data_IF_989594200361
#
_entry.id   IF_989594200361
#
_cell.length_a   1.000
_cell.length_b   1.000
_cell.length_c   1.000
_cell.angle_alpha   90.00
_cell.angle_beta   90.00
_cell.angle_gamma   90.00
#
_symmetry.space_group_name_H-M   'P 1'
#
loop_
_entity.id
_entity.type
_entity.pdbx_description
1 polymer ?
#
# COMPACT_ATOMS: atom_id res chain seq x y z
N UNK A 1 -22.27 -5.45 -12.08
CA UNK A 1 -20.95 -6.61 -12.24
C UNK A 1 -20.65 -5.93 -10.80
N UNK A 2 -20.47 -6.97 -9.86
CA UNK A 2 -19.69 -6.36 -8.39
C UNK A 2 -18.20 -5.76 -8.12
N UNK A 3 -17.85 -4.60 -8.35
CA UNK A 3 -16.65 -4.12 -8.03
C UNK A 3 -16.01 -5.25 -7.08
N UNK A 4 -14.53 -5.38 -6.89
CA UNK A 4 -14.25 -6.65 -6.52
C UNK A 4 -13.67 -5.35 -4.77
N UNK A 5 -14.01 -5.67 -4.01
CA UNK A 5 -13.88 -5.77 -2.40
C UNK A 5 -12.67 -5.16 -2.47
N UNK A 6 -11.73 -4.27 -2.38
CA UNK A 6 -9.77 -4.28 -1.88
C UNK A 6 -10.35 -4.28 -0.34
N UNK A 7 -8.70 -4.77 -0.03
CA UNK A 7 -8.73 -5.10 2.01
C UNK A 7 -9.15 -3.85 2.91
N UNK A 8 -8.81 -2.39 2.12
CA UNK A 8 -9.34 -1.37 3.01
C UNK A 8 -10.66 -1.29 3.20
N UNK A 9 -11.29 -1.62 2.26
CA UNK A 9 -13.05 -1.48 2.43
C UNK A 9 -13.47 -2.27 3.15
N UNK A 10 -12.73 -3.73 3.51
CA UNK A 10 -13.59 -4.79 3.72
C UNK A 10 -13.65 -4.20 5.59
N UNK A 11 -12.05 -3.65 5.68
CA UNK A 11 -11.75 -2.97 6.72
C UNK A 11 -12.29 -2.11 7.46
N UNK A 12 -12.53 -0.94 6.40
CA UNK A 12 -13.53 -0.10 7.01
C UNK A 12 -14.87 -0.85 7.23
N UNK A 13 -15.81 -1.42 6.36
CA UNK A 13 -16.72 -1.97 6.42
C UNK A 13 -17.10 -2.87 8.18
N UNK A 14 -16.21 -3.27 8.24
CA UNK A 14 -15.56 -4.27 9.22
C UNK A 14 -15.37 -3.38 10.40
N UNK A 15 -15.14 -2.36 10.62
CA UNK A 15 -14.74 -1.18 11.63
C UNK A 15 -16.09 -0.79 11.38
N UNK A 16 -16.63 0.17 10.51
CA UNK A 16 -17.79 0.39 10.91
C UNK A 16 -18.84 -0.63 11.71
N UNK A 17 -19.00 -1.68 11.45
CA UNK A 17 -20.13 -2.21 11.82
C UNK A 17 -19.61 -2.91 13.20
N UNK A 18 -18.44 -2.64 14.07
CA UNK A 18 -18.22 -3.11 15.11
C UNK A 18 -18.45 -1.83 15.95
N UNK A 19 -18.49 -0.39 15.61
CA UNK A 19 -19.16 0.57 16.55
C UNK A 19 -19.77 0.69 17.46
N UNK A 20 -20.83 -0.22 17.87
CA UNK A 20 -21.37 -0.37 18.96
C UNK A 20 -21.27 -1.57 19.61
N UNK A 21 -20.52 -2.72 18.96
CA UNK A 21 -20.37 -3.63 19.35
C UNK A 21 -20.83 -4.90 18.95
N UNK A 22 -20.56 -6.16 18.04
CA UNK A 22 -20.98 -6.70 17.07
C UNK A 22 -20.86 -8.23 17.50
N UNK A 23 -22.11 -8.93 17.22
CA UNK A 23 -21.88 -10.41 17.42
C UNK A 23 -20.85 -11.04 15.82
N UNK A 24 -20.48 -11.81 16.39
CA UNK A 24 -19.81 -12.70 14.85
C UNK A 24 -20.35 -13.24 13.86
N UNK A 25 -21.67 -13.51 14.23
CA UNK A 25 -22.54 -14.22 13.27
C UNK A 25 -22.97 -13.25 11.94
N UNK A 26 -23.49 -12.00 13.18
CA UNK A 26 -24.23 -10.60 12.69
C UNK A 26 -23.35 -10.29 11.52
N UNK A 27 -22.21 -9.78 12.36
CA UNK A 27 -20.81 -9.43 11.52
C UNK A 27 -20.34 -9.80 10.14
N UNK A 28 -20.51 -11.27 10.27
CA UNK A 28 -20.33 -11.83 8.71
C UNK A 28 -21.17 -11.98 7.78
N UNK A 29 -22.70 -11.83 8.27
CA UNK A 29 -24.31 -11.60 7.57
C UNK A 29 -23.76 -10.07 6.75
N UNK A 30 -23.58 -9.04 7.86
CA UNK A 30 -23.50 -8.01 7.54
C UNK A 30 -22.65 -7.31 6.32
N UNK A 31 -21.35 -7.80 6.66
CA UNK A 31 -19.70 -7.70 5.86
C UNK A 31 -20.24 -8.36 4.62
N UNK A 32 -20.58 -9.17 4.38
CA UNK A 32 -20.98 -10.20 3.14
C UNK A 32 -19.66 -10.92 2.47
N UNK A 33 -19.40 -11.00 3.38
CA UNK A 33 -17.98 -12.00 3.66
C UNK A 33 -18.26 -13.59 3.88
N UNK A 34 -17.30 -14.42 3.51
CA UNK A 34 -17.27 -15.88 4.19
C UNK A 34 -16.54 -15.83 5.42
N UNK A 35 -17.07 -16.82 5.86
CA UNK A 35 -16.69 -17.01 7.66
C UNK A 35 -15.11 -17.10 7.64
N UNK A 36 -14.38 -18.01 6.55
CA UNK A 36 -12.98 -18.06 6.93
C UNK A 36 -12.01 -16.43 6.60
N UNK A 37 -13.03 -15.70 5.77
CA UNK A 37 -12.36 -14.34 5.17
C UNK A 37 -12.56 -13.43 6.49
N UNK A 38 -13.95 -13.51 7.20
CA UNK A 38 -14.06 -12.96 8.23
C UNK A 38 -12.86 -13.47 9.38
N UNK A 39 -13.02 -14.30 9.67
CA UNK A 39 -11.86 -15.17 10.78
C UNK A 39 -10.25 -13.88 10.02
N UNK A 40 -9.83 -14.21 9.12
CA UNK A 40 -8.65 -13.51 8.80
C UNK A 40 -8.77 -12.43 8.84
N UNK A 41 -9.44 -11.88 8.52
CA UNK A 41 -9.43 -10.54 9.02
C UNK A 41 -10.10 -9.71 10.55
N UNK A 42 -10.57 -10.20 11.60
CA UNK A 42 -11.03 -10.11 12.60
C UNK A 42 -9.65 -10.92 13.43
N UNK A 43 -8.95 -11.69 13.60
CA UNK A 43 -7.78 -12.06 14.36
C UNK A 43 -6.60 -11.22 13.70
N UNK A 44 -6.80 -10.43 12.01
CA UNK A 44 -5.49 -9.55 11.92
C UNK A 44 -6.06 -8.09 12.80
N UNK A 45 -6.92 -7.60 13.05
CA UNK A 45 -7.55 -6.61 13.34
C UNK A 45 -6.97 -6.31 15.01
N UNK A 46 -7.14 -7.72 15.30
CA UNK A 46 -7.12 -7.79 16.82
C UNK A 46 -5.75 -7.58 16.96
N UNK A 47 -4.84 -8.56 16.04
CA UNK A 47 -3.40 -8.31 16.24
C UNK A 47 -2.83 -7.23 16.08
N UNK A 48 -3.40 -6.00 15.75
CA UNK A 48 -3.44 -4.53 15.01
C UNK A 48 -3.72 -4.04 16.64
N UNK A 49 -4.55 -4.63 17.17
CA UNK A 49 -4.93 -3.77 18.13
C UNK A 49 -6.50 -2.74 17.70
N UNK A 50 -6.88 -3.24 16.85
CA UNK A 50 -7.81 -2.37 16.84
C UNK A 50 -9.65 -2.59 16.93
N UNK A 51 -9.25 -3.70 17.57
CA UNK A 51 -10.70 -5.17 17.86
C UNK A 51 -10.09 -5.10 19.12
N UNK A 52 -11.41 -5.47 20.05
CA UNK A 52 -11.41 -6.32 21.06
C UNK A 52 -12.53 -7.29 21.25
N UNK A 53 -12.21 -8.63 20.98
CA UNK A 53 -13.43 -9.55 21.79
C UNK A 53 -13.50 -9.98 22.81
N UNK A 54 -14.51 -9.07 23.74
CA UNK A 54 -15.51 -9.39 24.76
C UNK A 54 -16.97 -9.85 24.54
N UNK A 55 -17.17 -10.42 25.63
CA UNK A 55 -18.84 -11.17 25.47
C UNK A 55 -19.60 -11.36 24.72
N UNK A 56 -18.13 -12.53 23.48
CA UNK A 56 -18.93 -13.05 21.99
C UNK A 56 -19.16 -11.77 21.01
N UNK A 57 -18.71 -10.82 21.46
CA UNK A 57 -18.88 -9.98 20.84
C UNK A 57 -17.49 -9.05 20.13
N UNK A 58 -17.78 -8.05 19.21
CA UNK A 58 -16.37 -7.32 18.52
C UNK A 58 -16.53 -6.57 18.70
N UNK A 59 -15.64 -5.67 19.59
CA UNK A 59 -15.77 -3.77 20.05
C UNK A 59 -14.76 -3.24 19.15
N UNK A 60 -14.86 -1.82 19.03
CA UNK A 60 -13.26 -0.76 18.68
C UNK A 60 -12.90 -0.70 19.87
N UNK A 61 -11.50 -1.02 19.60
CA UNK A 61 -10.61 0.07 20.52
C UNK A 61 -11.09 1.59 20.22
N UNK A 62 -9.95 2.31 20.92
CA UNK A 62 -9.68 3.88 20.84
C UNK A 62 -9.02 3.47 19.39
N UNK A 63 -7.56 3.37 19.39
CA UNK A 63 -7.24 2.96 18.02
C UNK A 63 -7.76 2.64 16.48
N UNK A 64 -8.68 1.83 17.12
CA UNK A 64 -9.85 1.60 16.28
C UNK A 64 -11.04 2.53 15.33
N UNK A 65 -11.14 3.33 16.66
CA UNK A 65 -12.12 4.25 16.15
C UNK A 65 -11.13 5.24 15.46
N UNK A 66 -9.92 5.40 15.37
CA UNK A 66 -8.79 6.48 14.37
C UNK A 66 -8.85 5.98 13.37
N UNK A 67 -8.70 4.41 13.48
CA UNK A 67 -8.64 4.02 11.91
C UNK A 67 -9.95 4.16 11.00
N UNK A 68 -10.88 3.70 11.62
CA UNK A 68 -12.20 3.89 11.23
C UNK A 68 -12.49 5.77 10.33
N UNK A 69 -12.07 6.74 11.54
CA UNK A 69 -12.49 7.89 11.07
C UNK A 69 -11.13 8.24 9.62
N UNK A 70 -9.79 7.75 9.63
CA UNK A 70 -9.12 8.13 9.16
C UNK A 70 -9.63 7.56 7.51
N UNK A 71 -10.21 6.18 7.33
CA UNK A 71 -10.82 5.85 6.60
C UNK A 71 -11.82 6.63 5.83
N UNK A 72 -12.50 6.70 6.42
CA UNK A 72 -13.52 7.61 6.16
C UNK A 72 -13.40 8.80 5.57
N UNK A 73 -12.30 9.75 5.92
CA UNK A 73 -11.98 10.93 5.33
C UNK A 73 -10.98 10.25 4.16
N UNK A 74 -10.23 9.50 4.13
CA UNK A 74 -9.81 9.40 2.82
C UNK A 74 -10.58 8.99 1.92
N UNK A 75 -12.14 8.32 1.86
CA UNK A 75 -13.14 8.25 1.25
C UNK A 75 -13.48 9.51 1.07
N UNK A 76 -14.32 9.95 1.78
CA UNK A 76 -14.48 11.76 1.66
C UNK A 76 -13.31 12.09 0.67
N UNK A 77 -12.31 12.60 0.30
CA UNK A 77 -11.09 13.27 -0.13
C UNK A 77 -11.27 12.55 -1.53
N UNK A 78 -11.37 11.18 -1.68
CA UNK A 78 -10.98 10.93 -3.37
C UNK A 78 -12.22 10.95 -3.82
N UNK A 79 -13.93 11.13 -3.05
CA UNK A 79 -14.85 11.39 -3.96
C UNK A 79 -14.72 13.22 -4.18
N UNK A 80 -13.87 13.65 -3.69
CA UNK A 80 -13.67 15.41 -3.90
C UNK A 80 -12.92 15.25 -4.73
N UNK A 81 -11.97 14.75 -4.95
CA UNK A 81 -10.65 14.26 -6.21
C UNK A 81 -11.11 14.45 -7.04
N UNK A 82 -12.49 13.00 -7.19
CA UNK A 82 -12.84 12.51 -8.41
C UNK A 82 -13.73 13.75 -9.22
N UNK A 83 -14.95 14.85 -8.25
CA UNK A 83 -15.90 15.63 -8.49
C UNK A 83 -14.86 16.82 -9.05
N UNK A 84 -13.92 17.16 -8.39
CA UNK A 84 -12.92 18.33 -9.00
C UNK A 84 -12.25 17.82 -9.91
N UNK A 85 -12.05 16.91 -10.18
CA UNK A 85 -11.26 16.23 -11.80
C UNK A 85 -12.06 16.28 -12.66
N UNK A 86 -13.39 15.61 -13.06
CA UNK A 86 -14.74 15.97 -14.11
C UNK A 86 -15.44 17.27 -13.86
N UNK A 87 -14.83 18.10 -12.88
CA UNK A 87 -15.74 19.29 -13.28
C UNK A 87 -14.41 19.95 -13.92
N UNK A 88 -12.33 19.93 -13.94
CA UNK A 88 -11.89 20.36 -14.24
C UNK A 88 -11.84 20.00 -15.72
N UNK A 89 -12.49 18.18 -16.24
CA UNK A 89 -12.19 18.43 -17.55
C UNK A 89 -13.51 18.78 -18.60
N UNK A 90 -14.50 19.11 -17.49
CA UNK A 90 -15.67 20.05 -18.29
C UNK A 90 -14.98 21.32 -18.63
N UNK A 91 -14.57 21.86 -17.88
CA UNK A 91 -14.10 23.32 -18.19
C UNK A 91 -12.76 23.85 -19.32
N UNK A 92 -12.20 22.42 -19.08
CA UNK A 92 -10.92 22.28 -19.79
C UNK A 92 -10.65 21.30 -21.18
N UNK A 93 -11.74 21.56 -22.26
CA UNK A 93 -11.67 20.68 -23.26
C UNK A 93 -10.07 19.81 -23.61
N UNK A 94 -9.55 19.25 -22.24
CA UNK A 94 -8.24 18.83 -22.30
C UNK A 94 -8.80 17.20 -22.37
N UNK A 95 -8.81 16.51 -23.86
CA UNK A 95 -8.68 15.17 -23.82
C UNK A 95 -7.11 14.52 -23.42
N UNK A 96 -7.63 13.87 -21.82
CA UNK A 96 -6.54 13.29 -21.41
C UNK A 96 -6.42 12.05 -21.94
N UNK A 97 -6.33 12.24 -22.96
CA UNK A 97 -6.09 10.70 -23.74
C UNK A 97 -4.85 10.13 -23.02
N UNK A 98 -4.43 8.73 -22.95
CA UNK A 98 -3.26 8.20 -22.78
C UNK A 98 -1.94 8.18 -23.54
N UNK A 99 -2.50 9.21 -24.52
CA UNK A 99 -1.75 9.00 -25.92
C UNK A 99 -1.01 10.83 -26.05
N UNK A 100 -1.42 11.40 -25.39
CA UNK A 100 -1.09 12.76 -25.14
C UNK A 100 0.46 13.04 -24.51
N UNK A 101 1.49 13.12 -24.72
CA UNK A 101 2.67 13.15 -24.29
C UNK A 101 3.01 14.49 -23.62
N UNK A 102 2.23 14.06 -22.43
CA UNK A 102 3.41 14.78 -21.10
C UNK A 102 4.46 13.92 -20.91
N UNK A 103 5.69 14.62 -21.22
CA UNK A 103 7.13 14.26 -20.18
C UNK A 103 6.56 13.26 -19.79
N UNK A 104 6.03 11.30 -20.03
CA UNK A 104 5.59 10.65 -19.29
C UNK A 104 6.07 10.26 -17.49
N UNK A 105 4.76 10.46 -16.98
CA UNK A 105 5.42 10.48 -15.88
C UNK A 105 5.86 9.01 -15.60
N UNK A 106 7.21 9.35 -14.94
CA UNK A 106 8.33 7.76 -14.70
C UNK A 106 7.65 6.66 -14.00
N UNK A 107 7.37 5.37 -14.45
CA UNK A 107 7.03 4.93 -13.73
C UNK A 107 7.63 4.73 -12.21
N UNK A 108 7.17 4.08 -11.16
CA UNK A 108 7.81 3.98 -9.93
C UNK A 108 8.74 3.31 -10.25
N UNK A 109 8.94 2.19 -10.53
CA UNK A 109 9.87 1.67 -11.30
C UNK A 109 11.12 2.16 -11.56
N UNK A 110 10.67 3.35 -13.11
CA UNK A 110 11.43 3.79 -14.20
C UNK A 110 12.41 5.19 -13.18
N UNK A 111 11.35 5.85 -11.84
CA UNK A 111 12.17 6.81 -10.96
C UNK A 111 12.89 5.53 -10.20
N UNK A 112 12.97 4.33 -9.90
CA UNK A 112 14.10 4.20 -8.94
C UNK A 112 14.98 3.46 -9.70
N UNK A 113 14.84 3.13 -11.05
CA UNK A 113 16.21 2.98 -11.40
C UNK A 113 16.85 4.24 -11.89
N UNK A 114 16.64 5.53 -12.43
CA UNK A 114 16.90 6.67 -12.41
C UNK A 114 17.91 6.87 -11.57
N UNK A 115 17.29 6.58 -9.82
CA UNK A 115 17.69 7.09 -8.39
C UNK A 115 19.09 6.19 -8.36
N UNK A 116 18.71 4.46 -8.88
CA UNK A 116 19.63 4.09 -8.33
C UNK A 116 21.01 4.37 -9.54
N UNK A 117 21.04 4.75 -10.67
CA UNK A 117 21.99 4.97 -11.42
C UNK A 117 22.55 6.25 -11.71
N UNK A 118 21.79 7.41 -11.37
CA UNK A 118 22.47 8.65 -11.05
C UNK A 118 23.19 8.44 -9.64
N UNK A 119 22.96 7.54 -8.77
CA UNK A 119 23.60 7.35 -7.74
C UNK A 119 24.79 6.35 -7.51
N UNK A 120 24.93 6.08 -8.32
CA UNK A 120 25.79 4.36 -8.97
C UNK A 120 25.89 3.34 -7.88
N UNK A 121 24.70 2.98 -7.77
CA UNK A 121 24.23 2.14 -6.66
C UNK A 121 23.69 0.76 -7.91
N UNK A 122 24.63 -0.12 -7.39
CA UNK A 122 24.57 -1.55 -8.76
C UNK A 122 23.18 -2.12 -7.82
N UNK A 123 22.80 -2.67 -9.29
CA UNK A 123 21.49 -3.33 -8.94
C UNK A 123 21.70 -4.69 -10.13
N UNK A 124 20.86 -5.97 -9.73
CA UNK A 124 20.81 -7.02 -10.61
C UNK A 124 19.33 -7.22 -11.13
N UNK A 125 18.84 -6.89 -12.00
CA UNK A 125 17.53 -7.10 -12.67
C UNK A 125 17.46 -8.79 -12.79
N UNK A 126 15.98 -9.30 -12.32
CA UNK A 126 15.89 -10.74 -12.56
C UNK A 126 14.35 -10.64 -13.01
N UNK A 127 13.93 -10.87 -14.32
CA UNK A 127 12.05 -10.97 -14.45
C UNK A 127 11.64 -9.56 -13.87
N UNK A 128 12.25 -8.95 -13.93
CA UNK A 128 11.52 -7.39 -14.18
C UNK A 128 11.43 -7.29 -12.24
N UNK A 129 11.83 -7.79 -11.56
CA UNK A 129 12.52 -7.74 -10.15
C UNK A 129 13.37 -6.84 -10.24
N UNK A 130 13.89 -6.19 -9.37
CA UNK A 130 15.37 -5.08 -8.78
C UNK A 130 15.75 -5.93 -7.59
N UNK A 131 16.81 -5.97 -7.87
CA UNK A 131 17.58 -6.38 -6.20
C UNK A 131 18.66 -5.19 -6.22
N UNK A 132 18.68 -5.24 -4.82
CA UNK A 132 19.43 -3.60 -4.17
C UNK A 132 20.05 -4.51 -3.04
N UNK A 133 21.16 -5.41 -2.92
CA UNK A 133 22.21 -5.78 -2.05
C UNK A 133 20.59 -7.07 -1.30
N UNK A 134 20.16 -7.09 -0.42
CA UNK A 134 18.94 -7.53 0.67
C UNK A 134 17.29 -6.87 0.27
N UNK A 135 17.48 -6.02 -0.70
CA UNK A 135 16.43 -5.45 -0.77
C UNK A 135 15.70 -5.60 -2.19
N UNK A 136 14.82 -6.41 -2.13
CA UNK A 136 13.84 -6.64 -3.30
C UNK A 136 13.24 -5.73 -3.74
N UNK A 137 13.04 -5.06 -5.00
CA UNK A 137 11.88 -4.49 -5.69
C UNK A 137 10.98 -4.67 -6.65
N UNK A 138 10.10 -4.69 -6.63
CA UNK A 138 9.48 -4.83 -7.64
C UNK A 138 7.46 -4.40 -7.96
N UNK A 139 6.85 -4.49 -8.75
CA UNK A 139 5.71 -4.03 -9.21
C UNK A 139 4.76 -4.95 -8.54
N UNK A 140 3.72 -4.58 -7.84
CA UNK A 140 2.62 -4.95 -6.90
C UNK A 140 2.36 -6.58 -8.09
N UNK A 141 2.17 -6.50 -9.21
CA UNK A 141 1.70 -7.99 -10.24
C UNK A 141 3.07 -8.67 -10.38
N UNK A 142 3.95 -8.26 -10.04
CA UNK A 142 5.19 -8.97 -10.91
C UNK A 142 6.32 -9.48 -9.16
N UNK A 143 6.14 -8.91 -7.95
CA UNK A 143 6.30 -9.35 -6.83
C UNK A 143 6.85 -11.45 -7.16
N UNK A 144 7.89 -11.89 -6.97
CA UNK A 144 7.97 -13.42 -6.44
C UNK A 144 7.07 -13.86 -5.12
N UNK A 145 6.16 -14.53 -5.23
CA UNK A 145 5.85 -15.72 -3.85
C UNK A 145 4.87 -14.33 -2.99
N UNK A 146 3.29 -14.72 -3.20
CA UNK A 146 2.32 -13.91 -2.47
C UNK A 146 2.88 -13.73 -0.97
N UNK A 147 3.66 -13.93 0.03
CA UNK A 147 3.93 -13.58 1.00
C UNK A 147 4.19 -12.32 1.39
N UNK A 148 3.11 -11.59 1.86
CA UNK A 148 3.25 -9.88 2.44
C UNK A 148 4.31 -9.86 3.22
N UNK A 149 4.94 -10.55 4.20
CA UNK A 149 6.48 -10.81 4.87
C UNK A 149 7.27 -11.85 4.34
N UNK A 150 8.02 -11.85 2.96
CA UNK A 150 8.87 -11.56 2.95
C UNK A 150 10.53 -12.14 3.70
N UNK A 151 11.50 -13.11 3.76
CA UNK A 151 12.62 -13.42 4.50
C UNK A 151 13.56 -11.68 3.82
N UNK A 152 13.73 -11.26 3.08
CA UNK A 152 14.59 -10.40 2.32
C UNK A 152 13.41 -8.89 2.46
N UNK A 153 14.23 -7.97 2.66
CA UNK A 153 13.37 -6.88 2.50
C UNK A 153 12.75 -6.46 1.19
N UNK A 154 11.63 -5.66 1.32
CA UNK A 154 11.12 -5.68 0.10
C UNK A 154 10.34 -4.14 -0.30
N UNK A 155 10.30 -3.61 -1.40
CA UNK A 155 9.63 -2.47 -1.54
C UNK A 155 8.77 -2.98 -2.85
N UNK A 156 7.55 -2.76 -2.36
CA UNK A 156 6.27 -3.32 -4.05
C UNK A 156 5.96 -1.87 -4.40
N UNK A 157 5.88 -1.93 -5.76
CA UNK A 157 5.61 -0.43 -6.48
C UNK A 157 4.05 -0.95 -6.56
N UNK A 158 3.03 -0.13 -6.16
CA UNK A 158 1.65 0.08 -6.48
C UNK A 158 1.08 1.11 -7.39
N UNK A 159 0.28 1.16 -8.04
CA UNK A 159 -0.07 2.32 -8.85
C UNK A 159 -0.14 3.36 -7.91
N UNK A 160 -0.83 4.31 -6.73
CA UNK A 160 -0.76 5.35 -6.45
C UNK A 160 0.40 5.52 -5.13
N UNK A 161 0.45 3.62 -4.48
CA UNK A 161 1.17 3.88 -3.32
C UNK A 161 2.41 2.81 -2.87
N UNK A 162 3.47 3.14 -2.28
CA UNK A 162 4.08 1.72 -2.75
C UNK A 162 4.41 1.02 -1.20
N UNK A 163 4.51 -0.11 -0.77
CA UNK A 163 4.85 -0.44 0.60
C UNK A 163 6.54 -1.32 0.20
N UNK A 164 6.57 -0.73 1.69
CA UNK A 164 7.98 -0.93 2.08
C UNK A 164 8.10 -2.15 3.71
N UNK A 165 8.48 -3.63 3.37
CA UNK A 165 8.81 -4.12 4.25
C UNK A 165 10.20 -4.67 4.26
N UNK A 166 10.30 -3.73 5.46
CA UNK A 166 11.85 -4.38 6.30
C UNK A 166 11.53 -4.25 7.48
N UNK A 167 12.50 -5.34 7.90
CA UNK A 167 12.48 -5.83 9.53
C UNK A 167 11.66 -6.43 10.19
N UNK A 168 10.50 -6.80 9.32
CA UNK A 168 8.95 -6.86 9.85
C UNK A 168 8.30 -6.08 9.73
N UNK A 169 8.84 -4.47 9.86
CA UNK A 169 7.80 -3.35 9.71
C UNK A 169 7.61 -3.46 8.64
N UNK A 170 6.19 -2.91 8.42
CA UNK A 170 5.68 -2.02 7.06
C UNK A 170 5.01 -0.55 7.04
N UNK A 171 5.69 -0.30 5.91
CA UNK A 171 5.74 1.51 5.52
C UNK A 171 5.15 1.45 4.26
N UNK A 172 3.99 2.01 4.42
CA UNK A 172 3.26 2.99 3.04
C UNK A 172 3.74 4.15 2.76
N UNK A 173 4.13 4.08 1.78
CA UNK A 173 5.08 5.46 1.05
C UNK A 173 4.22 5.77 0.04
N UNK A 174 3.98 6.97 -0.43
CA UNK A 174 3.29 7.71 -1.51
C UNK A 174 4.05 7.46 -2.76
N UNK A 175 4.10 7.09 -4.20
CA UNK A 175 4.88 7.43 -5.08
C UNK A 175 6.00 8.48 -5.52
N UNK A 176 5.24 9.80 -5.15
CA UNK A 176 5.65 11.14 -4.92
C UNK A 176 7.42 10.78 -3.91
N UNK A 177 7.06 10.53 -2.92
CA UNK A 177 8.11 10.15 -2.12
C UNK A 177 9.07 8.98 -2.17
N UNK A 178 9.05 8.02 -2.91
CA UNK A 178 9.97 7.29 -3.50
C UNK A 178 11.32 6.99 -3.55
N UNK A 179 11.53 8.52 -4.54
CA UNK A 179 13.23 9.30 -4.41
C UNK A 179 13.57 9.63 -2.88
N UNK A 180 12.93 10.11 -1.86
CA UNK A 180 13.31 10.52 -0.50
C UNK A 180 13.51 9.21 0.29
N UNK A 181 13.02 8.01 0.03
CA UNK A 181 12.65 6.80 1.03
C UNK A 181 14.30 6.40 0.24
N UNK A 182 14.70 6.40 -0.86
CA UNK A 182 15.92 6.06 -1.41
C UNK A 182 17.31 6.86 -1.20
N UNK A 183 17.08 8.01 -0.67
CA UNK A 183 17.62 9.08 -0.30
C UNK A 183 18.15 8.66 1.27
N UNK A 184 17.01 8.26 2.23
CA UNK A 184 17.01 8.14 3.78
C UNK A 184 18.02 7.18 3.85
N UNK A 185 17.19 6.04 3.08
CA UNK A 185 17.90 4.07 2.96
C UNK A 185 19.88 4.41 2.44
N UNK A 186 19.92 5.61 1.80
CA UNK A 186 21.35 5.69 0.72
C UNK A 186 21.99 6.41 2.44
N UNK A 187 21.75 7.15 2.92
CA UNK A 187 22.45 8.39 4.31
C UNK A 187 22.74 7.08 5.08
N UNK A 188 21.37 6.69 5.53
CA UNK A 188 21.12 5.37 6.60
C UNK A 188 22.49 4.28 6.34
N UNK A 189 22.89 4.37 5.18
CA UNK A 189 23.97 2.92 4.99
C UNK A 189 23.10 1.67 4.89
N UNK A 190 21.67 1.58 4.43
CA UNK A 190 21.16 0.73 4.19
C UNK A 190 20.89 0.08 2.92
N UNK A 191 21.67 1.12 1.75
CA UNK A 191 21.61 0.72 0.51
C UNK A 191 23.52 0.96 -0.03
N UNK A 192 24.25 0.27 -0.02
CA UNK A 192 25.44 0.94 0.27
C UNK A 192 25.88 1.09 -1.63
N UNK A 193 26.91 2.33 -1.63
CA UNK A 193 27.45 2.53 -2.65
C UNK A 193 28.97 1.72 -2.40
N UNK A 194 29.07 -0.15 -3.09
CA UNK A 194 30.28 -0.25 -2.80
C UNK A 194 31.17 0.19 -4.39
N UNK A 195 31.91 0.76 -4.09
CA UNK A 195 33.21 1.26 -4.65
C UNK A 195 34.10 -0.15 -4.13
N UNK A 196 33.74 -1.22 -4.38
CA UNK A 196 34.56 -2.47 -4.87
C UNK A 196 35.39 -1.94 -5.59
N UNK A 197 36.74 -0.93 -5.13
CA UNK A 197 38.28 -1.36 -5.26
C UNK A 197 38.46 -2.87 -5.40
N UNK A 198 38.68 -3.45 -6.23
CA UNK A 198 39.88 -4.36 -6.50
C UNK A 198 40.40 -4.44 -7.57
N UNK A 199 41.82 -4.37 -7.05
CA UNK A 199 42.77 -4.59 -8.23
C UNK A 199 42.56 -5.71 -9.40
#
# INVERSE_FOLDING_TARGET
MTKKRHTLEIVGDILSLAVKGIRKTTLMRASNISFELLRKYTDMLASWKLIELKDNRIYLTPKGYTVLRLIKKLEELKNEEIITSRELERLLPIKITDDEVYPREMSGIEKILSTLKENGIQYKEVDGIIYVHDLEICEEEKCKGNKIFPRARRLMIGKKFSILVDSGQVKIIYNVDLSNLLWDMLKEGRLSSRTTNTI
#
